data_IF_004666566123
#
_entry.id   IF_004666566123
#
_cell.length_a   1.000
_cell.length_b   1.000
_cell.length_c   1.000
_cell.angle_alpha   90.00
_cell.angle_beta   90.00
_cell.angle_gamma   90.00
#
_symmetry.space_group_name_H-M   'P 1'
#
loop_
_entity.id
_entity.type
_entity.pdbx_description
1 polymer ?
#
# COMPACT_ATOMS: atom_id res chain seq x y z
N UNK A 1 -0.76 27.64 0.99
CA UNK A 1 -2.21 27.10 -0.33
C UNK A 1 -1.30 26.51 -1.20
N UNK A 2 -0.75 24.86 -0.86
CA UNK A 2 -0.60 24.11 -1.94
C UNK A 2 -1.68 23.52 -3.23
N UNK A 3 -2.00 24.15 -3.96
CA UNK A 3 -2.82 23.26 -4.79
C UNK A 3 -2.82 21.90 -5.09
N UNK A 4 -3.86 21.48 -4.27
CA UNK A 4 -4.39 20.01 -4.22
C UNK A 4 -4.44 19.55 -6.03
N UNK A 5 -3.84 18.93 -6.63
CA UNK A 5 -3.74 18.00 -7.73
C UNK A 5 -4.78 16.85 -7.32
N UNK A 6 -5.88 16.90 -7.68
CA UNK A 6 -6.52 15.09 -7.22
C UNK A 6 -6.20 14.06 -8.17
N UNK A 7 -5.49 13.20 -7.88
CA UNK A 7 -4.83 12.29 -8.69
C UNK A 7 -6.42 11.56 -8.84
N UNK A 8 -6.78 11.33 -10.48
CA UNK A 8 -7.22 11.36 -11.06
C UNK A 8 -7.54 9.78 -10.78
N UNK A 9 -6.77 8.67 -10.54
CA UNK A 9 -6.74 7.48 -10.12
C UNK A 9 -7.58 6.84 -9.40
N UNK A 10 -7.23 7.22 -8.30
CA UNK A 10 -8.05 6.85 -7.29
C UNK A 10 -9.59 7.13 -6.75
N UNK A 11 -10.33 8.50 -7.40
CA UNK A 11 -11.36 9.05 -7.42
C UNK A 11 -12.68 7.53 -7.86
N UNK A 12 -12.13 7.17 -9.17
CA UNK A 12 -13.30 5.54 -9.95
C UNK A 12 -13.30 5.02 -8.72
N UNK A 13 -12.52 4.13 -7.88
CA UNK A 13 -12.66 3.01 -6.73
C UNK A 13 -13.77 3.04 -6.17
N UNK A 14 -14.42 4.06 -5.45
CA UNK A 14 -14.96 4.55 -4.15
C UNK A 14 -16.54 4.67 -4.92
N UNK A 15 -16.60 5.22 -6.26
CA UNK A 15 -17.56 5.10 -6.73
C UNK A 15 -18.47 3.93 -7.68
N UNK A 16 -16.90 2.82 -8.24
CA UNK A 16 -17.35 2.01 -8.23
C UNK A 16 -17.90 0.46 -7.72
N UNK A 17 -17.42 0.75 -6.15
CA UNK A 17 -17.64 -0.12 -4.77
C UNK A 17 -19.04 0.33 -4.50
N UNK A 18 -19.48 2.03 -4.63
CA UNK A 18 -20.61 2.06 -4.50
C UNK A 18 -21.59 1.82 -5.48
N UNK A 19 -21.93 1.44 -6.73
CA UNK A 19 -22.26 1.10 -7.82
C UNK A 19 -22.25 -0.76 -7.42
N UNK A 20 -21.42 -1.24 -7.23
CA UNK A 20 -21.61 -2.41 -7.48
C UNK A 20 -22.07 -3.26 -6.06
N UNK A 21 -22.49 -1.97 -4.76
CA UNK A 21 -23.58 -2.42 -3.62
C UNK A 21 -24.69 -2.08 -4.11
N UNK A 22 -25.32 -1.31 -5.26
CA UNK A 22 -26.54 -0.93 -5.60
C UNK A 22 -26.96 -2.14 -6.63
N UNK A 23 -26.29 -2.81 -7.01
CA UNK A 23 -26.36 -3.83 -7.83
C UNK A 23 -26.83 -4.72 -7.22
N UNK A 24 -26.07 -5.06 -6.18
CA UNK A 24 -26.13 -5.98 -5.21
C UNK A 24 -27.40 -6.06 -4.26
N UNK A 25 -28.03 -4.79 -4.44
CA UNK A 25 -29.22 -4.79 -3.12
C UNK A 25 -30.36 -4.85 -4.44
N UNK A 26 -29.88 -4.61 -5.80
CA UNK A 26 -31.05 -5.10 -7.08
C UNK A 26 -30.93 -6.40 -7.30
N UNK A 27 -29.98 -6.95 -6.89
CA UNK A 27 -30.11 -8.79 -7.23
C UNK A 27 -30.61 -9.16 -6.13
N UNK A 28 -30.12 -8.85 -5.30
CA UNK A 28 -30.96 -9.48 -3.76
C UNK A 28 -32.54 -9.35 -3.43
N UNK A 29 -33.19 -7.61 -3.64
CA UNK A 29 -34.63 -7.58 -4.10
C UNK A 29 -35.40 -8.25 -5.20
N UNK A 30 -34.57 -8.62 -5.97
CA UNK A 30 -34.95 -9.19 -7.04
C UNK A 30 -35.40 -11.08 -6.77
N UNK A 31 -34.50 -11.38 -5.90
CA UNK A 31 -34.74 -12.37 -5.50
C UNK A 31 -35.55 -12.53 -4.22
N UNK A 32 -35.85 -11.48 -3.48
CA UNK A 32 -37.14 -11.23 -2.74
C UNK A 32 -38.34 -11.21 -3.41
N UNK A 33 -38.34 -10.49 -4.67
CA UNK A 33 -39.92 -10.76 -5.22
C UNK A 33 -39.98 -12.05 -6.02
N UNK A 34 -39.30 -12.57 -6.33
CA UNK A 34 -39.26 -13.29 -7.35
C UNK A 34 -39.39 -14.74 -6.99
N UNK A 35 -39.49 -15.39 -5.76
CA UNK A 35 -39.18 -16.40 -5.18
C UNK A 35 -38.01 -17.19 -4.76
N UNK A 36 -36.98 -16.38 -5.69
CA UNK A 36 -35.76 -17.27 -6.27
C UNK A 36 -34.50 -17.54 -5.14
N UNK A 37 -34.42 -18.99 -4.74
CA UNK A 37 -33.91 -19.40 -3.59
C UNK A 37 -32.32 -18.77 -3.73
N UNK A 38 -32.34 -18.85 -5.15
CA UNK A 38 -30.39 -18.73 -5.71
C UNK A 38 -29.72 -17.27 -5.29
N UNK A 39 -31.03 -16.01 -4.92
CA UNK A 39 -30.75 -14.70 -4.91
C UNK A 39 -31.16 -14.28 -3.13
N UNK A 40 -32.14 -15.56 -2.55
CA UNK A 40 -32.04 -15.17 -1.11
C UNK A 40 -30.71 -16.03 -0.34
N UNK A 41 -30.67 -17.22 -0.68
CA UNK A 41 -30.05 -18.17 -0.24
C UNK A 41 -28.50 -18.39 -1.28
N UNK A 42 -27.68 -17.96 -1.43
CA UNK A 42 -26.56 -18.39 -2.47
C UNK A 42 -25.66 -19.18 -2.39
N UNK A 43 -26.05 -19.53 -1.05
CA UNK A 43 -25.74 -21.03 -0.23
C UNK A 43 -26.65 -21.36 0.41
N UNK A 44 -27.17 -22.56 0.09
CA UNK A 44 -28.17 -23.09 0.32
C UNK A 44 -28.09 -23.57 2.22
N UNK A 45 -27.18 -23.17 2.77
CA UNK A 45 -27.02 -23.77 4.24
C UNK A 45 -26.48 -22.43 4.78
N UNK A 46 -26.71 -21.12 3.97
CA UNK A 46 -26.40 -20.03 4.80
C UNK A 46 -27.69 -19.35 5.28
N UNK A 47 -26.96 -18.44 6.36
CA UNK A 47 -28.51 -17.24 6.62
C UNK A 47 -29.03 -16.28 5.52
N UNK A 48 -30.03 -16.09 5.00
CA UNK A 48 -30.77 -15.05 4.06
C UNK A 48 -29.74 -13.77 4.30
N UNK A 49 -30.27 -13.19 3.22
CA UNK A 49 -29.72 -11.63 3.70
C UNK A 49 -31.48 -10.30 3.93
N UNK A 50 -31.36 -10.38 4.64
CA UNK A 50 -32.35 -9.47 5.32
C UNK A 50 -32.57 -8.13 4.18
N UNK A 51 -33.82 -8.11 4.01
CA UNK A 51 -33.99 -7.00 3.16
C UNK A 51 -33.55 -5.68 3.99
N UNK A 52 -33.88 -5.09 5.23
CA UNK A 52 -32.91 -4.26 5.81
C UNK A 52 -31.74 -3.68 5.86
N UNK A 53 -31.07 -5.22 5.72
CA UNK A 53 -29.34 -5.34 5.70
C UNK A 53 -29.18 -4.50 3.95
N UNK A 54 -29.57 -4.94 3.21
CA UNK A 54 -29.84 -4.61 2.17
C UNK A 54 -29.88 -2.97 1.38
N UNK A 55 -30.83 -2.25 2.00
CA UNK A 55 -31.56 -0.91 2.20
C UNK A 55 -30.04 -0.42 2.93
N UNK A 56 -29.33 -0.27 4.15
CA UNK A 56 -28.54 0.09 4.74
C UNK A 56 -27.30 0.20 3.74
N UNK A 57 -26.89 -1.29 3.51
CA UNK A 57 -25.81 -1.22 2.10
C UNK A 57 -25.71 -0.71 1.17
N UNK A 58 -27.27 -0.20 0.64
CA UNK A 58 -27.02 0.28 -0.60
C UNK A 58 -26.94 2.08 -0.83
N UNK A 59 -28.14 2.36 0.91
CA UNK A 59 -28.02 3.55 1.35
C UNK A 59 -26.57 4.18 1.64
N UNK A 60 -25.62 3.00 2.27
CA UNK A 60 -24.03 3.75 2.77
C UNK A 60 -23.52 3.14 1.16
N UNK A 61 -23.62 2.62 -0.15
CA UNK A 61 -23.38 2.72 -1.22
C UNK A 61 -23.58 3.97 -1.65
N UNK A 62 -24.42 4.51 -2.00
CA UNK A 62 -24.92 5.77 -2.60
C UNK A 62 -24.46 6.88 -1.70
N UNK A 63 -24.26 6.79 -0.53
CA UNK A 63 -23.30 7.64 0.74
C UNK A 63 -21.73 7.95 -0.05
N UNK A 64 -20.97 6.67 -0.27
CA UNK A 64 -19.82 6.58 -1.08
C UNK A 64 -19.93 7.41 -2.35
N UNK A 65 -20.42 7.30 -3.12
CA UNK A 65 -20.72 7.59 -4.12
C UNK A 65 -20.72 9.51 -4.39
N UNK A 66 -21.78 10.01 -3.26
CA UNK A 66 -21.74 10.79 -3.04
C UNK A 66 -20.51 11.76 -2.69
N UNK A 67 -19.83 10.92 -2.10
CA UNK A 67 -18.59 11.48 -1.13
C UNK A 67 -17.76 11.70 -2.27
N UNK A 68 -17.21 10.47 -2.69
CA UNK A 68 -16.32 10.21 -3.81
C UNK A 68 -16.61 11.32 -4.94
N UNK A 69 -17.51 11.66 -5.76
CA UNK A 69 -18.02 12.75 -6.14
C UNK A 69 -17.50 13.74 -6.08
N UNK A 70 -18.01 14.03 -4.66
CA UNK A 70 -17.63 15.25 -3.93
C UNK A 70 -16.13 15.67 -4.07
N UNK A 71 -14.95 15.18 -3.54
CA UNK A 71 -14.35 14.76 -3.81
C UNK A 71 -13.34 15.09 -5.00
N UNK A 72 -14.36 14.36 -5.96
CA UNK A 72 -13.90 15.37 -7.43
C UNK A 72 -14.41 16.39 -8.27
N UNK A 73 -15.31 16.72 -7.74
CA UNK A 73 -16.23 17.99 -8.04
C UNK A 73 -16.22 19.33 -7.47
N UNK A 74 -16.19 18.82 -5.77
CA UNK A 74 -15.86 20.11 -4.85
C UNK A 74 -17.46 20.52 -4.74
N UNK A 75 -18.87 19.72 -5.50
CA UNK A 75 -19.86 20.32 -4.86
C UNK A 75 -20.56 20.15 -3.71
N UNK A 76 -20.63 21.25 -2.92
CA UNK A 76 -21.41 21.33 -1.69
C UNK A 76 -22.71 20.45 -1.33
N UNK A 77 -23.41 20.54 -2.20
CA UNK A 77 -24.59 19.83 -2.33
C UNK A 77 -24.64 17.92 -2.51
N UNK A 78 -23.57 17.88 -2.93
CA UNK A 78 -23.56 16.02 -2.82
C UNK A 78 -22.81 15.65 -1.42
N UNK A 79 -21.82 16.81 -0.95
CA UNK A 79 -21.50 16.89 0.53
C UNK A 79 -22.89 16.28 1.61
N UNK A 80 -23.53 17.79 1.43
CA UNK A 80 -24.87 17.98 2.22
C UNK A 80 -25.42 16.23 2.33
N UNK A 81 -25.91 16.31 0.83
CA UNK A 81 -26.87 14.85 0.85
C UNK A 81 -26.53 13.48 1.50
N UNK A 82 -24.75 13.19 1.37
CA UNK A 82 -23.91 12.49 1.57
C UNK A 82 -24.46 12.77 3.38
N UNK A 83 -24.19 13.71 4.02
CA UNK A 83 -23.98 14.06 5.48
C UNK A 83 -25.43 13.83 6.08
N UNK A 84 -26.77 14.45 5.57
CA UNK A 84 -28.00 13.71 5.77
C UNK A 84 -28.40 12.19 5.13
N UNK A 85 -28.19 11.70 4.22
CA UNK A 85 -28.20 10.37 4.10
C UNK A 85 -27.58 9.46 5.31
N UNK A 86 -26.02 9.65 5.77
CA UNK A 86 -25.42 9.20 6.55
C UNK A 86 -25.85 8.80 7.84
N UNK A 87 -26.56 10.44 8.29
CA UNK A 87 -27.03 10.94 9.87
C UNK A 87 -28.26 9.59 9.39
N UNK A 88 -29.53 9.76 8.39
CA UNK A 88 -30.74 9.06 8.38
C UNK A 88 -30.26 6.96 8.62
N UNK A 89 -29.50 7.13 8.29
CA UNK A 89 -28.72 5.67 8.07
C UNK A 89 -28.26 5.36 9.39
N UNK A 90 -27.53 5.93 9.74
CA UNK A 90 -27.16 5.95 11.49
C UNK A 90 -28.31 5.75 12.01
N UNK A 91 -29.47 6.60 12.31
CA UNK A 91 -30.29 6.84 13.20
C UNK A 91 -31.04 5.56 12.95
N UNK A 92 -31.31 4.86 11.67
CA UNK A 92 -32.09 3.72 11.25
C UNK A 92 -31.06 2.73 12.47
N UNK A 93 -29.58 2.68 11.97
CA UNK A 93 -28.63 1.21 12.77
C UNK A 93 -28.44 1.34 14.31
N UNK A 94 -28.60 2.38 14.75
CA UNK A 94 -29.24 3.01 16.53
C UNK A 94 -30.80 1.95 16.98
N UNK A 95 -31.54 2.09 16.00
CA UNK A 95 -32.79 2.07 15.97
C UNK A 95 -32.93 0.44 16.36
N UNK A 96 -32.36 -0.17 15.45
CA UNK A 96 -32.12 -1.75 14.88
C UNK A 96 -31.40 -1.95 16.22
N UNK A 97 -30.37 -1.61 16.91
CA UNK A 97 -29.26 -2.06 17.83
C UNK A 97 -30.37 -1.49 19.00
N UNK A 98 -31.20 -0.81 19.24
CA UNK A 98 -31.47 -0.64 20.69
C UNK A 98 -32.59 -1.57 20.43
N UNK A 99 -33.62 -1.60 19.20
CA UNK A 99 -34.55 -3.34 19.80
C UNK A 99 -34.19 -4.51 19.72
N UNK A 100 -33.06 -5.06 18.89
CA UNK A 100 -32.13 -6.06 19.34
C UNK A 100 -31.38 -6.14 20.78
N UNK A 101 -31.19 -5.22 21.20
CA UNK A 101 -30.42 -5.09 22.80
C UNK A 101 -31.67 -5.01 23.74
N UNK A 102 -33.12 -4.48 23.46
CA UNK A 102 -33.77 -4.44 24.63
C UNK A 102 -35.08 -6.17 24.25
N UNK A 103 -34.35 -6.80 23.27
CA UNK A 103 -34.97 -8.14 23.24
C UNK A 103 -36.58 -8.24 22.83
N UNK A 104 -37.29 -7.01 22.39
CA UNK A 104 -38.70 -6.61 21.63
C UNK A 104 -39.13 -6.86 20.77
N UNK A 105 -39.65 -7.63 20.29
CA UNK A 105 -40.10 -8.61 19.25
C UNK A 105 -41.40 -6.91 18.36
N UNK A 106 -41.22 -5.88 18.73
CA UNK A 106 -42.28 -5.06 19.03
C UNK A 106 -42.34 -3.86 17.80
N UNK A 107 -41.82 -4.14 16.91
CA UNK A 107 -42.00 -2.81 16.00
C UNK A 107 -42.27 -3.61 14.64
N UNK A 108 -43.28 -2.77 14.16
CA UNK A 108 -43.97 -2.60 12.50
C UNK A 108 -42.63 -2.47 11.73
N UNK A 109 -42.06 -2.17 11.73
CA UNK A 109 -41.22 -1.72 10.84
C UNK A 109 -40.25 -2.55 10.24
N UNK A 110 -40.11 -4.16 11.21
CA UNK A 110 -39.37 -5.52 10.76
C UNK A 110 -40.27 -5.71 9.85
N UNK A 111 -41.61 -5.69 9.81
CA UNK A 111 -42.79 -6.09 8.51
C UNK A 111 -42.84 -5.14 7.50
N UNK A 112 -42.26 -4.23 7.48
CA UNK A 112 -42.59 -3.14 6.40
C UNK A 112 -42.39 -3.52 4.91
N UNK A 113 -40.90 -4.48 5.31
CA UNK A 113 -40.69 -4.91 3.52
C UNK A 113 -41.12 -6.23 3.55
N UNK A 114 -41.58 -7.28 2.51
CA UNK A 114 -41.80 -8.47 2.63
C UNK A 114 -42.87 -9.41 3.72
N UNK A 115 -43.77 -8.92 4.26
CA UNK A 115 -44.07 -8.82 5.48
C UNK A 115 -44.49 -10.77 5.28
N UNK A 116 -45.18 -10.96 4.73
CA UNK A 116 -45.47 -12.00 4.24
C UNK A 116 -45.06 -12.94 4.13
N UNK A 117 -43.40 -12.98 3.29
CA UNK A 117 -42.63 -13.76 3.01
C UNK A 117 -40.98 -13.88 4.13
N UNK A 118 -41.24 -13.06 4.82
CA UNK A 118 -40.52 -13.34 6.61
C UNK A 118 -40.79 -14.34 7.31
N UNK A 119 -42.43 -14.13 7.65
CA UNK A 119 -42.84 -15.03 8.73
C UNK A 119 -42.51 -16.52 8.52
N UNK A 120 -42.49 -17.03 6.68
CA UNK A 120 -42.89 -18.06 6.13
C UNK A 120 -41.34 -18.96 6.34
N UNK A 121 -40.21 -18.18 6.29
CA UNK A 121 -38.85 -18.62 5.84
C UNK A 121 -38.18 -18.62 7.40
N UNK A 122 -38.19 -17.97 8.37
CA UNK A 122 -37.53 -18.01 9.26
C UNK A 122 -38.82 -18.00 10.55
N UNK A 123 -38.55 -19.27 10.92
CA UNK A 123 -39.57 -19.37 12.31
C UNK A 123 -39.58 -18.69 13.75
N UNK A 124 -38.46 -17.94 13.58
CA UNK A 124 -38.06 -17.28 14.64
C UNK A 124 -37.24 -16.09 14.72
N UNK A 125 -37.07 -15.70 13.65
CA UNK A 125 -36.31 -14.29 13.29
C UNK A 125 -37.17 -13.47 12.70
N UNK A 126 -37.24 -12.23 13.38
CA UNK A 126 -38.09 -10.87 12.67
C UNK A 126 -36.83 -10.12 11.50
N UNK A 127 -37.57 -9.34 10.20
CA UNK A 127 -36.55 -9.21 8.97
C UNK A 127 -35.85 -8.35 9.34
N UNK A 128 -35.09 -8.26 10.54
CA UNK A 128 -34.06 -7.17 11.30
C UNK A 128 -32.49 -7.29 10.99
N UNK A 129 -32.08 -6.71 10.31
CA UNK A 129 -30.31 -6.80 10.48
C UNK A 129 -29.80 -7.52 11.81
N UNK A 130 -28.58 -8.39 11.48
CA UNK A 130 -27.94 -9.03 12.88
C UNK A 130 -27.43 -7.56 14.04
N UNK A 131 -27.31 -7.71 15.38
CA UNK A 131 -26.83 -6.72 16.06
C UNK A 131 -25.65 -6.16 15.37
N UNK A 132 -24.34 -7.27 15.29
CA UNK A 132 -23.10 -6.90 14.42
C UNK A 132 -23.32 -5.84 13.08
N UNK A 133 -24.10 -6.50 12.21
CA UNK A 133 -24.73 -5.75 10.95
C UNK A 133 -25.25 -3.94 10.80
N UNK A 134 -25.43 -4.38 12.08
CA UNK A 134 -25.89 -2.99 12.64
C UNK A 134 -24.75 -2.04 12.93
N UNK A 135 -24.24 -2.57 13.86
CA UNK A 135 -22.98 -1.95 14.37
C UNK A 135 -22.05 -1.49 13.22
N UNK A 136 -22.26 -2.33 12.41
CA UNK A 136 -20.85 -1.90 10.82
C UNK A 136 -21.61 -0.69 10.24
N UNK A 137 -22.80 -0.86 9.82
CA UNK A 137 -23.40 0.36 9.37
C UNK A 137 -23.81 1.17 10.03
N UNK A 138 -23.47 1.49 11.65
CA UNK A 138 -23.52 2.58 12.80
C UNK A 138 -21.87 3.16 12.43
N UNK A 139 -21.05 2.19 12.09
CA UNK A 139 -20.08 2.81 12.46
C UNK A 139 -19.12 3.53 11.14
N UNK A 140 -20.08 2.60 9.92
CA UNK A 140 -19.46 3.36 8.35
C UNK A 140 -20.26 4.92 8.26
N UNK A 141 -21.89 4.97 8.83
CA UNK A 141 -22.75 5.90 9.28
C UNK A 141 -22.08 7.13 10.02
N UNK A 142 -20.89 6.84 11.14
CA UNK A 142 -20.39 7.63 11.55
C UNK A 142 -19.14 8.39 10.91
N UNK A 143 -18.10 7.36 10.26
CA UNK A 143 -17.95 7.19 9.21
C UNK A 143 -17.74 8.61 8.32
N UNK A 144 -19.35 8.46 7.57
CA UNK A 144 -19.32 9.02 6.79
C UNK A 144 -19.54 11.16 6.99
N UNK A 145 -20.13 11.04 8.25
CA UNK A 145 -20.59 12.43 9.23
C UNK A 145 -19.16 12.60 9.38
N UNK A 146 -18.07 11.99 9.88
CA UNK A 146 -17.35 12.85 10.06
C UNK A 146 -16.04 12.87 8.77
N UNK A 147 -16.41 12.78 7.42
CA UNK A 147 -15.95 13.32 6.50
C UNK A 147 -15.77 14.70 6.09
N UNK A 148 -14.55 15.06 6.06
CA UNK A 148 -14.35 16.68 5.61
C UNK A 148 -13.01 15.86 5.20
N UNK A 149 -12.80 16.88 3.86
CA UNK A 149 -11.54 16.64 2.94
C UNK A 149 -10.25 17.12 3.29
N UNK A 150 -10.33 18.03 4.51
CA UNK A 150 -9.47 19.06 4.72
C UNK A 150 -9.46 19.36 6.27
N UNK A 151 -9.62 18.41 6.99
CA UNK A 151 -10.06 18.90 8.39
C UNK A 151 -9.55 18.15 9.53
N UNK A 152 -9.43 18.27 10.68
CA UNK A 152 -8.97 18.02 11.97
C UNK A 152 -9.43 16.44 12.09
N UNK A 153 -10.82 16.19 11.57
CA UNK A 153 -11.20 14.78 11.81
C UNK A 153 -11.12 13.55 10.57
N UNK A 154 -10.06 14.32 9.78
CA UNK A 154 -9.26 13.02 9.12
C UNK A 154 -8.97 11.83 9.43
N UNK A 155 -8.17 12.04 11.02
CA UNK A 155 -7.87 10.80 11.47
C UNK A 155 -8.51 9.80 12.20
N UNK A 156 -9.86 10.71 12.57
CA UNK A 156 -11.08 10.11 13.44
C UNK A 156 -11.83 9.14 12.20
N UNK A 157 -12.27 9.95 10.90
CA UNK A 157 -12.27 9.77 9.88
C UNK A 157 -11.97 8.01 9.41
N UNK A 158 -10.53 8.52 9.04
CA UNK A 158 -9.47 7.45 9.00
C UNK A 158 -9.87 5.69 10.01
N UNK A 159 -9.96 6.11 11.58
CA UNK A 159 -10.23 4.98 12.45
C UNK A 159 -11.44 4.89 12.00
N UNK A 160 -12.53 5.02 11.73
CA UNK A 160 -13.99 4.96 11.65
C UNK A 160 -14.01 3.73 10.51
N UNK A 161 -13.21 4.35 9.61
CA UNK A 161 -13.28 3.48 8.30
C UNK A 161 -12.83 2.47 8.68
N UNK A 162 -11.87 2.55 9.17
CA UNK A 162 -10.72 0.80 9.76
C UNK A 162 -11.79 0.01 10.53
N UNK A 163 -12.19 0.66 11.45
CA UNK A 163 -13.03 -0.25 12.38
C UNK A 163 -14.49 -0.61 12.19
N UNK A 164 -15.17 0.18 10.88
CA UNK A 164 -15.77 -1.15 10.33
C UNK A 164 -15.65 -2.32 9.79
N UNK A 165 -14.35 -2.61 9.31
CA UNK A 165 -14.13 -3.65 9.26
C UNK A 165 -13.79 -5.41 10.00
N UNK A 166 -14.03 -4.34 11.06
CA UNK A 166 -13.94 -5.03 12.64
C UNK A 166 -14.97 -6.13 12.57
N UNK A 167 -16.13 -6.16 12.57
CA UNK A 167 -17.22 -7.19 12.78
C UNK A 167 -17.44 -7.84 11.16
N UNK A 168 -17.14 -7.50 9.82
CA UNK A 168 -17.32 -8.52 8.97
C UNK A 168 -16.07 -9.22 8.65
N UNK A 169 -14.95 -8.93 8.87
CA UNK A 169 -13.76 -9.51 9.52
C UNK A 169 -14.05 -10.67 10.30
N UNK A 170 -14.59 -10.30 11.52
CA UNK A 170 -14.78 -11.56 12.37
C UNK A 170 -16.13 -12.19 12.15
N UNK A 171 -17.10 -12.06 11.09
CA UNK A 171 -18.08 -12.76 10.71
C UNK A 171 -17.46 -13.70 10.09
N UNK A 172 -16.31 -13.31 8.93
CA UNK A 172 -15.73 -13.80 7.15
C UNK A 172 -14.90 -15.26 8.49
N UNK A 173 -14.68 -14.84 9.51
CA UNK A 173 -13.68 -15.61 10.58
C UNK A 173 -14.07 -16.79 11.06
N UNK A 174 -15.62 -16.60 11.14
CA UNK A 174 -16.59 -17.45 11.74
C UNK A 174 -17.17 -18.79 10.72
N UNK A 175 -16.97 -17.92 9.68
CA UNK A 175 -17.58 -18.75 8.64
C UNK A 175 -16.25 -19.74 8.12
N UNK A 176 -14.88 -19.56 8.14
CA UNK A 176 -13.53 -20.61 7.81
C UNK A 176 -13.59 -21.03 8.74
N UNK A 177 -13.70 -20.94 10.05
CA UNK A 177 -13.60 -22.37 11.31
C UNK A 177 -14.66 -23.23 11.28
N UNK A 178 -15.70 -22.61 10.53
CA UNK A 178 -17.01 -23.59 10.49
C UNK A 178 -17.67 -23.81 11.59
N UNK A 179 -18.05 -22.48 12.88
CA UNK A 179 -18.81 -22.22 13.73
C UNK A 179 -19.74 -21.12 13.01
N UNK A 180 -19.74 -22.01 11.73
CA UNK A 180 -21.13 -20.86 11.19
C UNK A 180 -21.08 -19.24 11.61
N UNK A 181 -20.71 -18.35 11.57
CA UNK A 181 -20.65 -16.93 11.89
C UNK A 181 -21.59 -16.65 12.86
N UNK A 182 -21.57 -17.32 14.28
CA UNK A 182 -21.91 -17.32 15.62
C UNK A 182 -23.52 -17.51 15.38
N UNK A 183 -24.06 -18.27 14.64
CA UNK A 183 -25.62 -19.05 14.79
C UNK A 183 -25.87 -19.94 15.42
N UNK A 184 -25.49 -20.51 16.47
CA UNK A 184 -25.53 -21.36 17.17
C UNK A 184 -25.25 -21.13 18.87
N UNK A 185 -25.19 -20.26 19.39
CA UNK A 185 -25.10 -19.74 20.80
C UNK A 185 -27.13 -19.72 21.37
N UNK A 186 -27.43 -20.37 22.32
CA UNK A 186 -29.01 -20.05 22.54
C UNK A 186 -28.66 -18.30 23.51
N UNK A 187 -28.41 -17.26 22.85
CA UNK A 187 -28.69 -16.26 23.53
C UNK A 187 -28.20 -15.79 21.72
N UNK A 188 -29.53 -14.66 21.82
CA UNK A 188 -29.61 -13.60 20.91
C UNK A 188 -28.96 -13.06 19.90
N UNK A 189 -27.60 -13.70 19.20
CA UNK A 189 -26.76 -13.03 18.27
C UNK A 189 -27.21 -13.76 17.44
N UNK A 190 -28.03 -13.68 16.18
CA UNK A 190 -27.85 -14.22 15.02
C UNK A 190 -26.67 -13.78 14.16
N UNK A 191 -25.76 -14.07 13.83
CA UNK A 191 -24.51 -14.23 12.99
C UNK A 191 -25.00 -13.18 11.22
N UNK A 192 -24.20 -12.55 11.46
CA UNK A 192 -24.15 -11.93 10.08
C UNK A 192 -23.89 -12.63 8.79
N UNK A 193 -25.24 -12.76 7.52
CA UNK A 193 -24.51 -13.37 6.87
C UNK A 193 -23.70 -13.32 5.95
N UNK A 194 -22.80 -14.50 5.32
CA UNK A 194 -21.54 -14.23 4.32
C UNK A 194 -21.49 -13.15 3.19
N UNK A 195 -22.90 -12.91 2.66
CA UNK A 195 -22.76 -12.09 1.74
C UNK A 195 -22.78 -10.60 1.77
N UNK A 196 -23.16 -10.38 3.35
CA UNK A 196 -23.67 -9.07 3.70
C UNK A 196 -22.42 -8.99 4.63
N UNK A 197 -21.40 -9.81 4.87
CA UNK A 197 -19.71 -9.49 5.53
C UNK A 197 -19.31 -9.07 3.90
N UNK A 198 -19.38 -9.64 3.04
CA UNK A 198 -18.49 -9.62 1.64
C UNK A 198 -18.64 -8.32 1.35
N UNK A 199 -20.04 -8.10 1.23
CA UNK A 199 -20.06 -6.42 0.93
C UNK A 199 -19.87 -5.60 1.65
N UNK A 200 -19.87 -5.58 2.78
CA UNK A 200 -19.35 -4.83 4.19
C UNK A 200 -17.84 -4.87 3.56
N UNK A 201 -17.16 -5.65 3.21
CA UNK A 201 -15.32 -5.12 3.10
C UNK A 201 -15.91 -4.70 2.22
N UNK A 202 -16.28 -4.86 1.01
CA UNK A 202 -16.23 -4.04 -0.50
C UNK A 202 -16.53 -2.56 0.22
N UNK A 203 -17.50 -2.10 0.61
CA UNK A 203 -17.66 -0.96 1.77
C UNK A 203 -16.44 -0.42 2.22
N UNK A 204 -15.96 -1.16 3.15
CA UNK A 204 -15.32 -0.19 3.97
C UNK A 204 -13.89 -0.23 3.26
N UNK A 205 -13.71 -0.85 2.34
CA UNK A 205 -12.78 -0.90 1.19
C UNK A 205 -12.81 0.95 0.39
N UNK A 206 -14.24 1.28 0.36
CA UNK A 206 -14.41 2.60 -0.32
C UNK A 206 -14.40 3.67 0.59
N UNK A 207 -14.67 3.41 1.72
CA UNK A 207 -14.44 4.39 2.60
C UNK A 207 -12.82 4.47 3.09
N UNK A 208 -12.24 3.61 3.19
CA UNK A 208 -10.87 3.61 3.18
C UNK A 208 -10.07 4.48 2.43
N UNK A 209 -10.25 4.22 0.77
CA UNK A 209 -10.18 4.86 -0.54
C UNK A 209 -10.58 6.33 -0.12
N UNK A 210 -11.48 6.48 0.63
CA UNK A 210 -12.03 8.11 0.66
C UNK A 210 -11.00 9.04 1.23
N UNK A 211 -10.26 8.07 2.55
CA UNK A 211 -9.21 8.85 3.64
C UNK A 211 -8.10 10.01 3.19
N UNK A 212 -8.14 10.99 3.66
CA UNK A 212 -7.30 12.31 3.34
C UNK A 212 -5.70 11.79 3.74
N UNK A 213 -5.14 12.80 2.98
CA UNK A 213 -3.44 12.59 2.98
C UNK A 213 -2.88 13.05 4.08
N UNK A 214 -3.19 13.00 5.57
CA UNK A 214 -3.16 13.70 6.10
C UNK A 214 -3.01 12.89 7.72
N UNK A 215 -4.50 11.81 7.86
CA UNK A 215 -4.12 11.55 9.13
C UNK A 215 -3.84 9.63 8.86
N UNK A 216 -3.78 8.67 9.76
CA UNK A 216 -3.16 7.68 9.75
C UNK A 216 -3.28 6.97 8.32
N UNK A 217 -3.86 7.59 7.35
CA UNK A 217 -3.65 7.53 5.37
C UNK A 217 -2.17 7.91 5.16
N UNK A 218 -1.73 8.82 6.11
CA UNK A 218 -0.01 9.24 6.12
C UNK A 218 0.82 8.46 6.32
N UNK A 219 0.23 7.76 6.91
CA UNK A 219 1.59 6.03 7.33
C UNK A 219 1.46 5.08 6.06
N UNK A 220 0.70 5.35 4.87
CA UNK A 220 0.64 4.64 3.70
C UNK A 220 0.90 5.92 2.61
N UNK A 221 2.32 6.52 2.91
CA UNK A 221 2.72 8.00 1.88
C UNK A 221 3.65 7.07 0.99
N UNK A 222 3.88 7.27 -0.08
CA UNK A 222 5.45 6.60 -0.63
C UNK A 222 6.84 7.24 -0.48
N UNK A 223 6.39 8.63 -0.19
CA UNK A 223 7.58 9.16 0.20
C UNK A 223 8.19 9.34 1.84
N UNK A 224 8.15 8.32 2.29
CA UNK A 224 8.16 8.04 3.68
C UNK A 224 8.27 6.74 4.26
N UNK A 225 9.31 6.27 4.96
CA UNK A 225 10.06 5.14 5.25
C UNK A 225 8.91 4.36 6.09
N UNK A 226 8.13 4.94 7.04
CA UNK A 226 7.21 4.35 7.29
C UNK A 226 5.58 3.62 6.84
N UNK A 227 5.40 4.18 5.41
CA UNK A 227 5.05 4.12 4.36
C UNK A 227 4.71 2.66 4.32
N UNK A 228 6.15 2.33 3.90
CA UNK A 228 6.78 0.89 3.17
C UNK A 228 6.61 -0.36 4.18
N UNK A 229 7.01 0.33 5.10
CA UNK A 229 6.72 -0.58 6.87
C UNK A 229 5.29 -0.87 6.44
N UNK A 230 4.72 -0.61 7.47
CA UNK A 230 3.09 -0.70 7.33
C UNK A 230 2.46 -1.08 6.36
N UNK A 231 2.76 -0.77 5.32
CA UNK A 231 1.54 -1.90 4.19
C UNK A 231 2.40 -3.03 4.12
N UNK A 232 3.66 -3.50 4.19
CA UNK A 232 4.32 -4.83 4.50
C UNK A 232 3.64 -5.50 6.07
N UNK A 233 3.59 -4.66 7.04
CA UNK A 233 3.01 -5.24 8.28
C UNK A 233 1.80 -5.39 8.59
N UNK A 234 1.13 -4.29 8.41
CA UNK A 234 0.21 -4.12 9.17
C UNK A 234 -1.16 -5.24 8.36
N UNK A 235 -1.27 -5.54 7.45
CA UNK A 235 -2.05 -7.12 6.48
C UNK A 235 -1.29 -8.56 7.65
N UNK A 236 -0.30 -8.39 7.64
CA UNK A 236 0.73 -9.87 8.92
C UNK A 236 -0.08 -9.67 10.16
N UNK A 237 -0.19 -7.96 11.03
CA UNK A 237 -0.48 -8.03 11.69
C UNK A 237 -1.83 -8.69 12.04
N UNK A 238 -2.58 -7.56 11.31
CA UNK A 238 -4.50 -7.84 11.43
C UNK A 238 -4.53 -9.01 10.90
N UNK A 239 -4.27 -9.99 9.93
CA UNK A 239 -4.99 -11.09 9.19
C UNK A 239 -3.91 -12.36 9.82
N UNK A 240 -2.73 -12.37 10.55
CA UNK A 240 -2.29 -13.49 10.99
C UNK A 240 -2.82 -13.93 12.49
N UNK A 241 -3.73 -13.07 13.37
CA UNK A 241 -4.09 -13.54 14.62
C UNK A 241 -5.46 -14.42 13.99
N UNK A 242 -6.06 -13.53 12.86
CA UNK A 242 -7.23 -14.43 12.49
C UNK A 242 -6.91 -15.80 12.12
N UNK A 243 -6.03 -15.58 11.09
CA UNK A 243 -5.34 -17.24 10.49
C UNK A 243 -4.88 -18.25 11.74
N UNK A 244 -3.74 -17.52 12.60
CA UNK A 244 -3.50 -18.28 13.47
C UNK A 244 -4.78 -19.05 14.49
N UNK A 245 -5.61 -18.06 14.74
CA UNK A 245 -6.98 -18.34 15.36
C UNK A 245 -7.45 -19.95 14.78
N UNK A 246 -7.50 -19.74 13.82
CA UNK A 246 -8.86 -20.58 12.51
C UNK A 246 -7.60 -21.95 12.43
N UNK A 247 -6.43 -21.96 12.85
CA UNK A 247 -5.69 -22.91 12.83
C UNK A 247 -5.86 -23.69 13.58
N UNK A 248 -5.34 -22.95 15.42
CA UNK A 248 -5.59 -23.24 16.91
C UNK A 248 -6.94 -24.07 16.87
N UNK A 249 -8.02 -23.36 16.34
CA UNK A 249 -9.73 -23.82 16.29
C UNK A 249 -9.75 -25.30 15.92
N UNK A 250 -9.36 -25.08 14.58
CA UNK A 250 -9.02 -26.30 13.96
C UNK A 250 -8.49 -27.81 14.67
N UNK A 251 -7.19 -27.35 14.81
CA UNK A 251 -6.24 -28.43 15.53
C UNK A 251 -7.28 -28.91 16.99
N UNK A 252 -7.76 -27.99 17.88
CA UNK A 252 -8.90 -28.30 18.92
C UNK A 252 -9.88 -29.25 18.60
N UNK A 253 -10.58 -29.16 17.67
CA UNK A 253 -11.71 -29.79 17.53
C UNK A 253 -11.54 -31.59 17.26
N UNK A 254 -10.24 -31.88 16.19
CA UNK A 254 -9.50 -32.17 16.08
C UNK A 254 -8.72 -33.30 17.07
N UNK A 255 -8.24 -32.66 17.77
CA UNK A 255 -7.45 -32.98 19.01
C UNK A 255 -8.06 -33.46 20.20
N UNK A 256 -9.32 -33.08 20.72
CA UNK A 256 -9.99 -32.92 21.99
C UNK A 256 -9.20 -32.23 22.78
N UNK A 257 -8.59 -30.87 22.97
CA UNK A 257 -7.90 -30.20 23.41
C UNK A 257 -8.43 -29.10 24.26
N UNK A 258 -8.23 -29.25 25.92
CA UNK A 258 -8.96 -28.47 26.40
C UNK A 258 -8.84 -26.69 26.29
N UNK A 259 -10.20 -26.46 26.37
CA UNK A 259 -10.38 -24.80 25.72
C UNK A 259 -9.18 -23.43 26.26
N UNK A 260 -8.74 -23.84 27.69
CA UNK A 260 -7.98 -23.05 28.76
C UNK A 260 -6.54 -23.43 27.52
N UNK A 261 -6.19 -24.89 27.09
CA UNK A 261 -4.66 -24.55 26.23
C UNK A 261 -5.13 -23.74 25.25
N UNK A 262 -6.10 -23.93 24.23
CA UNK A 262 -6.33 -22.93 23.31
C UNK A 262 -6.21 -21.95 23.41
N UNK A 263 -6.78 -20.93 24.52
CA UNK A 263 -6.63 -19.49 24.33
C UNK A 263 -5.20 -19.10 24.87
N UNK A 264 -4.75 -20.18 25.63
CA UNK A 264 -3.34 -19.94 26.07
C UNK A 264 -2.02 -20.11 24.67
N UNK A 265 -2.65 -20.74 23.86
CA UNK A 265 -1.87 -21.41 22.76
C UNK A 265 -2.29 -20.17 21.90
N UNK A 266 -3.10 -19.52 21.86
CA UNK A 266 -3.90 -18.40 20.80
C UNK A 266 -2.82 -16.94 21.29
N UNK A 267 -3.06 -17.14 22.72
CA UNK A 267 -2.18 -15.64 22.91
C UNK A 267 -0.40 -15.32 22.81
N UNK A 268 -0.15 -16.81 23.07
CA UNK A 268 1.29 -17.27 22.76
C UNK A 268 1.55 -16.76 21.31
N UNK A 269 0.79 -17.35 20.63
CA UNK A 269 0.81 -17.54 19.03
C UNK A 269 1.17 -15.90 18.64
N UNK A 270 0.04 -15.42 18.91
CA UNK A 270 -0.28 -13.79 18.67
C UNK A 270 1.13 -12.95 19.49
N UNK A 271 1.34 -13.36 21.08
CA UNK A 271 2.83 -12.77 21.27
C UNK A 271 3.80 -12.52 19.58
N UNK A 272 4.12 -13.99 19.71
CA UNK A 272 5.25 -14.57 18.99
C UNK A 272 5.28 -14.02 17.29
N UNK A 273 3.86 -13.96 16.62
CA UNK A 273 3.45 -13.06 15.49
C UNK A 273 3.83 -11.72 15.47
N UNK A 274 3.51 -10.65 16.77
CA UNK A 274 3.65 -9.85 16.83
C UNK A 274 5.21 -9.51 17.03
N UNK A 275 5.92 -9.87 17.53
CA UNK A 275 6.96 -10.11 17.84
C UNK A 275 7.98 -10.04 16.32
N UNK A 276 7.56 -10.78 15.55
CA UNK A 276 8.22 -11.30 14.54
C UNK A 276 8.13 -10.02 13.81
N UNK A 277 7.14 -9.88 13.97
CA UNK A 277 6.00 -8.60 13.09
C UNK A 277 7.17 -7.47 12.90
N UNK A 278 7.64 -7.14 14.44
CA UNK A 278 8.21 -5.85 14.99
C UNK A 278 9.68 -6.04 14.42
N UNK A 279 10.50 -7.58 14.67
CA UNK A 279 11.61 -7.87 14.31
C UNK A 279 11.75 -7.54 12.88
N UNK A 280 10.93 -8.47 11.81
CA UNK A 280 10.90 -8.19 10.56
C UNK A 280 10.87 -6.53 9.89
N UNK A 281 10.20 -5.67 10.71
CA UNK A 281 9.90 -4.47 10.40
C UNK A 281 11.59 -4.04 10.83
N UNK A 282 12.05 -4.26 11.90
CA UNK A 282 13.46 -3.31 12.28
C UNK A 282 14.45 -3.81 11.17
N UNK A 283 15.05 -5.13 10.59
CA UNK A 283 15.64 -5.45 9.29
C UNK A 283 15.39 -5.08 8.53
N UNK A 284 14.17 -5.04 7.88
CA UNK A 284 13.69 -3.72 6.33
C UNK A 284 13.85 -3.11 6.97
N UNK A 285 13.95 -2.19 7.99
CA UNK A 285 14.19 -0.96 7.90
C UNK A 285 16.48 -0.92 7.98
N UNK A 286 16.86 -1.49 8.78
CA UNK A 286 18.08 -1.47 8.60
C UNK A 286 18.78 -1.76 7.07
N UNK A 287 17.98 -2.58 6.47
CA UNK A 287 18.32 -2.46 5.21
C UNK A 287 18.24 -1.66 4.20
N UNK A 288 16.78 -0.76 4.51
CA UNK A 288 16.96 0.44 3.13
C UNK A 288 17.89 1.55 3.85
N UNK A 289 18.22 1.55 5.09
CA UNK A 289 19.07 2.46 5.55
C UNK A 289 20.35 2.35 4.82
N UNK A 290 20.93 1.26 5.02
CA UNK A 290 21.77 0.24 4.45
C UNK A 290 22.32 0.71 2.62
N UNK A 291 20.93 0.50 1.99
CA UNK A 291 21.03 0.82 0.47
C UNK A 291 21.28 2.59 0.37
N UNK A 292 20.67 3.25 1.05
CA UNK A 292 20.20 4.78 1.27
C UNK A 292 22.07 4.75 1.02
N UNK A 293 23.07 4.59 2.51
CA UNK A 293 24.08 4.70 2.82
C UNK A 293 24.82 4.35 1.42
N UNK A 294 24.41 3.20 0.80
CA UNK A 294 25.36 2.82 -0.19
C UNK A 294 25.03 3.40 -1.49
N UNK A 295 24.36 3.92 -2.12
CA UNK A 295 23.76 4.79 -2.44
C UNK A 295 24.56 6.08 -2.48
N UNK A 296 24.53 6.80 -1.42
CA UNK A 296 25.04 8.31 -1.58
C UNK A 296 26.52 7.67 -1.48
N UNK A 297 26.84 6.86 -1.19
CA UNK A 297 28.49 6.59 -0.95
C UNK A 297 29.31 6.14 -2.66
N UNK A 298 28.14 5.58 -3.38
CA UNK A 298 28.53 5.48 -5.34
C UNK A 298 28.40 6.63 -5.90
N UNK A 299 27.73 7.60 -5.32
CA UNK A 299 27.23 8.68 -6.04
C UNK A 299 28.56 10.04 -5.93
N UNK A 300 28.84 9.67 -4.74
CA UNK A 300 30.09 10.39 -4.05
C UNK A 300 31.17 9.98 -4.85
N UNK A 301 31.63 8.48 -5.16
CA UNK A 301 32.76 7.38 -5.83
C UNK A 301 32.67 7.98 -7.25
N UNK A 302 31.67 8.02 -7.88
CA UNK A 302 31.28 8.73 -9.37
C UNK A 302 31.60 10.21 -9.71
N UNK A 303 31.23 11.06 -8.61
CA UNK A 303 31.59 12.24 -8.97
C UNK A 303 33.33 12.23 -8.83
N UNK A 304 34.16 11.70 -7.59
CA UNK A 304 35.23 11.81 -8.06
C UNK A 304 35.98 11.09 -8.91
N UNK A 305 35.38 10.21 -9.58
CA UNK A 305 35.82 9.70 -10.59
C UNK A 305 35.45 10.55 -11.91
N UNK A 306 34.65 11.22 -12.19
CA UNK A 306 34.18 11.90 -12.70
C UNK A 306 35.32 13.42 -12.72
N UNK A 307 35.92 14.12 -11.57
CA UNK A 307 36.36 14.45 -11.25
C UNK A 307 37.73 14.40 -11.68
N UNK A 308 38.42 13.02 -11.18
CA UNK A 308 39.48 12.95 -11.42
C UNK A 308 40.24 12.26 -13.46
N UNK A 309 39.09 11.87 -13.90
CA UNK A 309 38.37 11.97 -15.77
C UNK A 309 39.14 13.55 -15.79
N UNK A 310 38.34 14.51 -15.71
CA UNK A 310 38.31 15.65 -15.82
C UNK A 310 39.91 16.05 -15.69
N UNK A 311 40.08 16.10 -14.71
CA UNK A 311 41.73 16.17 -14.66
C UNK A 311 42.72 15.69 -15.63
N UNK A 312 42.51 14.37 -16.00
CA UNK A 312 43.30 13.74 -17.08
C UNK A 312 43.35 14.31 -18.30
N UNK A 313 42.17 14.53 -18.65
CA UNK A 313 41.66 15.38 -19.81
C UNK A 313 42.43 16.46 -19.77
N UNK A 314 42.55 17.55 -18.90
CA UNK A 314 42.79 18.56 -18.86
C UNK A 314 44.52 18.70 -18.88
N UNK A 315 45.06 17.83 -18.95
CA UNK A 315 46.21 17.34 -18.79
C UNK A 315 46.87 17.00 -20.47
N UNK A 316 45.95 16.50 -20.98
CA UNK A 316 45.88 15.51 -22.00
C UNK A 316 45.71 16.48 -23.35
N UNK A 317 44.56 17.64 -22.82
CA UNK A 317 44.65 18.58 -23.77
C UNK A 317 45.72 19.82 -23.77
N UNK A 318 46.18 20.02 -22.79
CA UNK A 318 47.40 21.12 -22.69
C UNK A 318 48.42 20.44 -23.82
N UNK A 319 48.29 21.07 -24.77
CA UNK A 319 49.55 20.67 -25.93
C UNK A 319 50.81 21.73 -25.37
N UNK A 320 51.78 20.55 -25.39
CA UNK A 320 52.75 20.84 -25.38
C UNK A 320 53.42 21.55 -26.37
N UNK A 321 54.18 22.38 -25.93
CA UNK A 321 54.91 23.58 -26.77
C UNK A 321 56.42 22.91 -27.12
N UNK A 322 56.43 22.11 -28.31
CA UNK A 322 58.13 21.64 -28.69
C UNK A 322 58.50 23.28 -29.54
N UNK A 323 59.89 23.25 -29.37
CA UNK A 323 60.59 24.18 -30.30
C UNK A 323 61.28 23.35 -31.87
N UNK A 324 60.60 23.56 -32.86
CA UNK A 324 61.29 22.88 -33.55
C UNK A 324 62.33 22.72 -34.30
N UNK A 325 63.18 24.19 -33.45
CA UNK A 325 64.77 24.24 -34.09
C UNK A 325 65.49 23.22 -32.82
N UNK A 326 65.37 23.50 -31.64
CA UNK A 326 66.00 23.09 -30.64
C UNK A 326 65.53 21.59 -30.09
N UNK A 327 64.61 20.91 -30.33
CA UNK A 327 63.77 20.22 -29.67
C UNK A 327 63.54 19.96 -28.56
N UNK A 328 63.05 21.10 -27.97
CA UNK A 328 63.52 21.40 -26.36
C UNK A 328 61.74 21.51 -26.23
N UNK A 329 61.16 21.13 -25.35
CA UNK A 329 59.80 21.37 -24.74
C UNK A 329 59.77 22.29 -23.62
N UNK A 330 58.58 23.69 -24.35
CA UNK A 330 58.27 24.44 -22.91
C UNK A 330 57.95 23.82 -21.99
N UNK A 331 58.18 23.88 -20.52
CA UNK A 331 57.47 23.80 -19.43
C UNK A 331 56.68 24.75 -19.05
N UNK A 332 56.49 25.95 -19.28
CA UNK A 332 55.54 26.80 -18.69
C UNK A 332 56.95 27.99 -18.33
N UNK A 333 58.01 27.93 -17.43
CA UNK A 333 58.97 29.00 -17.30
C UNK A 333 60.22 28.60 -18.23
N UNK A 334 60.49 27.94 -18.48
CA UNK A 334 61.92 27.29 -19.17
C UNK A 334 61.74 26.33 -20.58
N UNK A 335 62.48 26.24 -21.26
CA UNK A 335 62.67 25.37 -22.38
C UNK A 335 63.80 24.24 -22.19
N UNK A 336 63.28 23.25 -21.58
CA UNK A 336 64.15 21.76 -21.41
C UNK A 336 64.04 20.44 -22.46
N UNK A 337 64.88 19.95 -22.04
CA UNK A 337 64.95 18.74 -23.19
C UNK A 337 64.49 17.75 -23.23
N UNK A 338 63.72 16.95 -23.96
CA UNK A 338 62.23 16.01 -24.10
C UNK A 338 62.82 15.32 -23.16
N UNK A 339 63.84 14.78 -22.83
CA UNK A 339 64.02 13.64 -22.06
C UNK A 339 63.92 14.30 -20.56
N UNK A 340 64.51 15.37 -20.19
CA UNK A 340 64.23 16.01 -18.82
C UNK A 340 62.72 16.52 -18.59
N UNK A 341 61.83 16.69 -19.45
CA UNK A 341 60.53 16.66 -19.61
C UNK A 341 60.10 15.50 -19.34
N UNK A 342 60.34 14.11 -19.85
CA UNK A 342 59.50 12.86 -19.72
C UNK A 342 60.13 12.53 -18.56
N UNK A 343 60.99 12.44 -17.45
CA UNK A 343 61.41 12.73 -16.50
C UNK A 343 60.82 12.98 -14.97
N UNK A 344 61.06 14.13 -15.26
CA UNK A 344 60.14 15.56 -14.36
C UNK A 344 58.66 15.61 -14.38
N UNK A 345 57.96 15.36 -15.29
CA UNK A 345 57.02 15.57 -15.25
C UNK A 345 56.10 14.27 -15.40
N UNK A 346 56.64 13.68 -16.35
CA UNK A 346 55.49 11.63 -16.44
C UNK A 346 56.17 10.70 -15.62
N UNK A 347 57.71 10.75 -14.97
CA UNK A 347 57.54 9.70 -14.32
C UNK A 347 58.58 8.89 -15.49
N UNK A 348 59.10 9.50 -16.82
CA UNK A 348 59.41 7.99 -17.44
C UNK A 348 60.97 7.71 -17.60
N UNK A 349 61.25 7.11 -17.01
CA UNK A 349 63.29 6.79 -17.56
C UNK A 349 63.24 6.79 -19.10
N UNK A 350 64.22 7.47 -19.60
CA UNK A 350 64.55 7.55 -20.78
C UNK A 350 66.66 6.91 -20.95
N UNK A 351 66.20 5.87 -21.36
CA UNK A 351 67.34 5.60 -22.77
C UNK A 351 67.98 5.93 -23.30
N UNK A 352 69.16 6.17 -23.99
CA UNK A 352 69.63 6.83 -25.46
C UNK A 352 70.49 4.98 -26.26
N UNK A 353 70.15 4.96 -27.83
CA UNK A 353 70.34 3.81 -27.70
C UNK A 353 70.56 4.46 -29.10
N UNK A 354 71.89 4.16 -30.55
CA UNK A 354 71.46 4.64 -31.66
C UNK A 354 70.50 3.63 -32.50
N UNK A 355 69.95 4.26 -33.39
CA UNK A 355 68.74 3.56 -34.33
C UNK A 355 69.95 2.67 -35.69
N UNK A 356 69.40 1.59 -36.20
CA UNK A 356 69.97 1.03 -37.17
C UNK A 356 70.14 2.00 -38.06
N UNK A 357 69.56 2.66 -39.11
CA UNK A 357 69.63 3.47 -39.66
C UNK A 357 70.50 5.02 -39.42
N UNK A 358 70.55 5.32 -38.23
CA UNK A 358 71.37 6.29 -38.22
C UNK A 358 72.70 5.71 -38.03
N UNK A 359 73.23 4.62 -37.42
CA UNK A 359 74.47 3.70 -37.30
C UNK A 359 74.76 3.84 -39.09
N UNK A 360 73.53 2.72 -39.55
CA UNK A 360 74.12 2.63 -41.14
C UNK A 360 74.48 4.46 -42.07
N UNK A 361 73.93 5.29 -41.82
CA UNK A 361 73.81 6.23 -42.21
C UNK A 361 75.55 7.40 -41.71
N UNK A 362 75.99 7.25 -40.63
CA UNK A 362 77.30 7.87 -39.98
C UNK A 362 78.15 6.15 -40.85
N UNK A 363 78.25 5.10 -40.85
CA UNK A 363 79.16 4.78 -41.69
C UNK A 363 79.47 4.90 -42.94
N UNK A 364 78.48 5.21 -43.63
CA UNK A 364 78.07 5.61 -44.74
C UNK A 364 78.90 6.94 -45.13
N UNK A 365 78.77 7.66 -44.14
CA UNK A 365 79.18 9.27 -43.86
C UNK A 365 80.80 8.90 -43.73
N UNK A 366 81.51 7.83 -42.91
CA UNK A 366 82.31 7.82 -42.93
C UNK A 366 83.50 7.63 -44.04
N UNK A 367 82.84 6.46 -44.63
CA UNK A 367 83.39 6.00 -45.92
C UNK A 367 83.70 7.02 -47.36
N UNK A 368 82.66 7.95 -47.08
CA UNK A 368 82.31 8.94 -48.17
C UNK A 368 83.20 10.44 -47.65
N UNK A 369 83.70 10.16 -46.22
CA UNK A 369 84.75 11.19 -46.27
C UNK A 369 86.14 10.75 -46.55
N UNK A 370 86.33 9.58 -46.18
CA UNK A 370 87.80 8.72 -46.55
C UNK A 370 87.91 9.25 -48.07
N UNK A 371 86.98 8.80 -48.90
CA UNK A 371 87.04 8.68 -50.14
C UNK A 371 87.25 10.12 -50.76
N UNK A 372 87.33 11.44 -50.53
CA UNK A 372 87.57 12.66 -50.47
C UNK A 372 89.02 12.95 -50.32
N UNK A 373 89.79 12.90 -51.01
CA UNK A 373 90.92 13.38 -51.11
C UNK A 373 91.21 14.86 -50.95
N UNK A 374 91.72 15.51 -49.58
CA UNK A 374 91.99 17.09 -49.26
C UNK A 374 92.29 18.20 -50.44
N UNK A 375 92.17 18.52 -50.58
CA UNK A 375 91.68 19.86 -51.90
C UNK A 375 92.84 21.14 -51.28
N UNK A 376 94.25 21.02 -51.40
CA UNK A 376 95.08 22.27 -50.56
C UNK A 376 94.59 23.55 -51.21
#
# INVERSE_FOLDING_TARGET
MAVYSPDKARIPFPVHAGLLLIIGLGVGLYGWIFDLNFARHPVPSLAPIYPWSMVLLAGLGLCLIFLGNYRATGSRWRWRTAQTLGALLGSTAVFFLAENALCRDATWVDRLLFPEKVVLIVHDSTGRPSPEACATFLIFAVAALLFRPNGERAGAFTMASILGWFFPILALSGFLTGSAGLSGMDTAFSGMSLPVAALCMVLGSGFVALSPRGGLGYVFEPDRFAGTMVRRLLPAAAVGPVLLGSVVYYVIIRGNWNGRLAVALLVLLTIVLIVLVLLIGDLVQRQQEAERAAAAVREQLLEKLRASHARIEALQRSMLTVCAWTKTVWDGERWIPVEEFLTEHLDIPVSHGISEEAFRYQVKKMEAAEASPTKA
#
